data_IF_429902814302
#
_entry.id   IF_429902814302
#
_cell.length_a   1.000
_cell.length_b   1.000
_cell.length_c   1.000
_cell.angle_alpha   90.00
_cell.angle_beta   90.00
_cell.angle_gamma   90.00
#
_symmetry.space_group_name_H-M   'P 1'
#
loop_
_entity.id
_entity.type
_entity.pdbx_description
1 polymer ?
#
# COMPACT_ATOMS: atom_id res chain seq x y z
N UNK A 1 6.60 6.86 3.64
CA UNK A 1 7.63 7.97 2.90
C UNK A 1 6.50 7.53 1.31
N UNK A 2 6.42 8.58 0.66
CA UNK A 2 5.46 8.48 -0.64
C UNK A 2 6.63 7.58 -1.69
N UNK A 3 6.37 6.80 -2.36
CA UNK A 3 6.92 6.29 -3.76
C UNK A 3 6.55 7.00 -5.14
N UNK A 4 7.27 7.09 -5.50
CA UNK A 4 7.30 7.78 -7.08
C UNK A 4 8.23 7.20 -7.96
N UNK A 5 7.86 7.29 -9.31
CA UNK A 5 8.21 6.43 -10.34
C UNK A 5 9.25 7.22 -10.87
N UNK A 6 8.48 8.66 -10.99
CA UNK A 6 9.78 10.15 -11.72
C UNK A 6 10.75 10.12 -11.09
N UNK A 7 11.60 10.16 -11.31
CA UNK A 7 13.22 10.10 -11.35
C UNK A 7 13.97 11.49 -12.33
N UNK A 8 14.13 12.95 -11.99
CA UNK A 8 14.53 13.63 -12.55
C UNK A 8 15.88 13.60 -12.11
N UNK A 9 15.99 13.77 -11.21
CA UNK A 9 17.43 14.12 -10.26
C UNK A 9 17.95 12.52 -9.08
N UNK A 10 17.07 12.46 -8.81
CA UNK A 10 16.71 11.02 -7.69
C UNK A 10 15.38 10.75 -7.44
N UNK A 11 14.87 9.63 -7.40
CA UNK A 11 13.53 9.25 -6.46
C UNK A 11 13.04 10.12 -5.50
N UNK A 12 11.88 10.59 -5.30
CA UNK A 12 11.36 11.60 -3.99
C UNK A 12 11.55 10.67 -2.84
N UNK A 13 11.42 9.53 -2.87
CA UNK A 13 11.28 9.03 -1.51
C UNK A 13 12.65 8.92 -1.03
N UNK A 14 13.80 8.63 -1.97
CA UNK A 14 15.44 8.84 -1.56
C UNK A 14 15.67 10.13 -1.26
N UNK A 15 15.52 11.63 -1.72
CA UNK A 15 15.33 12.25 -1.56
C UNK A 15 15.28 13.02 -0.57
N UNK A 16 13.97 12.43 -0.07
CA UNK A 16 13.30 12.68 1.44
C UNK A 16 14.35 12.00 2.42
N UNK A 17 13.80 10.87 2.42
CA UNK A 17 15.35 10.25 3.45
C UNK A 17 16.33 10.71 3.48
N UNK A 18 17.09 11.07 2.63
CA UNK A 18 18.92 11.87 2.35
C UNK A 18 18.38 12.84 3.46
N UNK A 19 17.35 13.98 2.77
CA UNK A 19 17.12 14.85 3.73
C UNK A 19 16.89 15.27 5.14
N UNK A 20 16.46 14.02 5.61
CA UNK A 20 15.83 13.68 6.95
C UNK A 20 16.81 12.96 7.66
N UNK A 21 17.67 12.36 6.91
CA UNK A 21 18.71 11.03 7.72
C UNK A 21 19.68 11.04 7.34
N UNK A 22 20.79 11.96 7.77
CA UNK A 22 22.09 12.11 7.61
C UNK A 22 22.68 10.77 7.24
N UNK A 23 23.70 10.71 5.97
CA UNK A 23 24.11 9.45 5.46
C UNK A 23 23.56 8.58 5.30
N UNK A 24 22.67 8.53 4.28
CA UNK A 24 21.57 7.84 3.90
C UNK A 24 21.91 7.21 2.78
N UNK A 25 21.81 5.57 2.95
CA UNK A 25 22.14 4.12 2.18
C UNK A 25 21.05 3.75 0.94
N UNK A 26 21.31 4.03 0.16
CA UNK A 26 20.70 3.59 -1.62
C UNK A 26 19.47 2.31 -0.73
N UNK A 27 20.33 1.60 -0.77
CA UNK A 27 19.90 0.11 -0.21
C UNK A 27 19.30 0.06 0.98
N UNK A 28 19.35 0.60 1.72
CA UNK A 28 18.33 1.08 2.75
C UNK A 28 16.85 0.46 2.87
N UNK A 29 16.52 1.04 1.84
CA UNK A 29 14.64 0.57 1.70
C UNK A 29 14.52 -1.02 1.03
N UNK A 30 15.48 -1.45 0.50
CA UNK A 30 15.36 -2.73 -0.05
C UNK A 30 15.51 -3.44 1.01
N UNK A 31 16.67 -3.43 2.16
CA UNK A 31 17.13 -4.29 3.60
C UNK A 31 15.93 -3.91 4.25
N UNK A 32 14.95 -2.82 4.50
CA UNK A 32 13.93 -2.98 5.53
C UNK A 32 12.71 -3.64 4.63
N UNK A 33 12.15 -3.81 3.55
CA UNK A 33 11.22 -4.54 3.08
C UNK A 33 11.75 -5.90 3.19
N UNK A 34 13.30 -6.28 2.82
CA UNK A 34 13.61 -7.79 2.57
C UNK A 34 13.89 -8.39 4.44
N UNK A 35 13.69 -7.56 5.30
CA UNK A 35 13.72 -7.80 7.16
C UNK A 35 12.38 -7.90 7.55
N UNK A 36 11.01 -7.59 6.14
CA UNK A 36 9.95 -7.70 7.24
C UNK A 36 9.83 -5.48 7.86
N UNK A 37 10.39 -5.23 7.94
CA UNK A 37 10.66 -4.37 9.13
C UNK A 37 9.48 -2.78 8.44
N UNK A 38 9.29 -2.80 7.04
CA UNK A 38 8.50 -1.67 6.72
C UNK A 38 7.52 -2.76 5.32
N UNK A 39 6.54 -2.23 5.00
CA UNK A 39 5.80 -2.61 3.72
C UNK A 39 5.33 -1.42 3.26
N UNK A 40 4.57 -1.71 2.02
CA UNK A 40 4.56 -0.95 0.90
C UNK A 40 2.67 -1.32 0.29
N UNK A 41 2.26 -0.05 0.80
CA UNK A 41 0.87 0.02 1.08
C UNK A 41 0.14 1.23 0.53
N UNK A 42 -1.07 1.66 -0.14
CA UNK A 42 -1.58 2.46 -0.36
C UNK A 42 -1.91 3.64 1.02
N UNK A 43 -1.19 4.47 1.37
CA UNK A 43 -1.69 5.02 2.28
C UNK A 43 -2.40 6.38 1.23
N UNK A 44 -2.11 8.11 1.70
CA UNK A 44 -2.79 8.84 0.69
C UNK A 44 -2.19 8.81 -0.90
N UNK A 45 -0.97 7.96 -0.76
CA UNK A 45 -0.15 7.29 -2.29
C UNK A 45 0.57 6.30 -2.43
N UNK A 46 1.33 5.83 -3.19
CA UNK A 46 1.72 4.33 -3.19
C UNK A 46 3.10 4.88 -1.63
N UNK A 47 3.22 4.30 -0.37
CA UNK A 47 4.19 4.54 0.48
C UNK A 47 4.54 3.07 1.22
N UNK A 48 6.03 3.57 1.41
CA UNK A 48 6.56 2.98 2.54
C UNK A 48 6.13 3.22 4.05
N UNK A 49 5.54 2.54 4.23
CA UNK A 49 5.17 2.18 5.89
C UNK A 49 5.50 1.46 7.20
N UNK A 50 5.62 1.96 8.19
CA UNK A 50 6.22 0.80 9.16
C UNK A 50 5.64 -0.36 9.34
N UNK A 51 6.09 -1.59 9.87
CA UNK A 51 5.46 -3.01 9.40
C UNK A 51 4.57 -2.83 11.10
N UNK A 52 4.84 -2.10 12.28
CA UNK A 52 3.53 -1.94 13.00
C UNK A 52 2.56 -1.22 12.79
N UNK A 53 2.48 -0.67 11.48
CA UNK A 53 0.79 -0.22 11.02
C UNK A 53 0.59 -0.94 10.54
N UNK A 54 0.90 -2.27 9.84
CA UNK A 54 0.43 -3.00 9.42
C UNK A 54 -1.19 -3.47 9.38
N UNK A 55 -1.05 -3.69 10.83
CA UNK A 55 -2.81 -3.94 11.59
C UNK A 55 -3.81 -2.98 11.13
N UNK A 56 -3.40 -1.64 11.39
CA UNK A 56 -4.09 -0.66 10.99
C UNK A 56 -4.69 -0.35 9.26
N UNK A 57 -3.68 -0.74 8.97
CA UNK A 57 -4.26 -0.34 7.33
C UNK A 57 -5.23 -2.15 6.75
N UNK A 58 -5.34 -3.47 7.54
CA UNK A 58 -6.25 -4.22 7.18
C UNK A 58 -7.50 -3.79 6.94
N UNK A 59 -8.13 -2.42 8.49
CA UNK A 59 -9.44 -1.78 7.00
C UNK A 59 -9.60 -1.33 6.41
N UNK A 60 -8.70 -0.46 5.92
CA UNK A 60 -8.73 0.03 4.73
C UNK A 60 -8.72 -1.09 3.14
N UNK A 61 -7.74 -2.62 3.85
CA UNK A 61 -7.84 -3.22 2.72
C UNK A 61 -9.06 -3.82 2.96
N UNK A 62 -10.08 -4.27 4.07
CA UNK A 62 -11.14 -4.76 3.19
C UNK A 62 -12.06 -3.90 2.60
N UNK A 63 -12.20 -2.61 2.83
CA UNK A 63 -12.87 -1.63 2.26
C UNK A 63 -12.74 -1.82 0.55
N UNK A 64 -11.60 -1.86 0.39
CA UNK A 64 -11.24 -1.88 -1.10
C UNK A 64 -11.21 -2.76 -1.75
N UNK A 65 -11.42 -4.07 -0.78
CA UNK A 65 -11.63 -5.53 -1.54
C UNK A 65 -12.93 -5.32 -1.54
N UNK A 66 -14.06 -4.69 -1.19
CA UNK A 66 -15.31 -4.42 -1.85
C UNK A 66 -15.93 -3.56 -2.32
N UNK A 67 -14.82 -2.44 -2.58
CA UNK A 67 -14.80 -1.56 -3.86
C UNK A 67 -14.18 -1.33 -4.31
N UNK A 68 -14.35 -1.12 -5.39
CA UNK A 68 -13.13 -1.03 -6.79
C UNK A 68 -12.40 0.74 -6.35
N UNK A 69 -11.06 0.63 -6.13
CA UNK A 69 -10.48 1.83 -6.01
C UNK A 69 -10.86 2.95 -7.74
N UNK A 70 -10.77 2.14 -8.38
CA UNK A 70 -11.21 2.88 -9.62
C UNK A 70 -12.09 2.93 -10.31
N UNK A 71 -13.55 2.28 -9.53
CA UNK A 71 -14.72 2.51 -9.88
C UNK A 71 -15.29 1.72 -10.97
N UNK A 72 -14.67 0.08 -10.43
CA UNK A 72 -14.78 -0.84 -11.98
C UNK A 72 -15.29 -1.85 -10.67
N UNK A 73 -16.28 -2.67 -11.20
CA UNK A 73 -16.92 -3.99 -10.60
C UNK A 73 -16.08 -5.11 -11.41
N UNK A 74 -15.84 -5.70 -10.25
CA UNK A 74 -15.39 -6.74 -10.08
C UNK A 74 -16.01 -8.01 -11.34
N UNK A 75 -15.55 -8.09 -12.61
CA UNK A 75 -15.94 -8.94 -13.05
C UNK A 75 -16.00 -10.70 -13.17
N UNK A 76 -16.31 -11.50 -13.45
CA UNK A 76 -16.58 -12.52 -13.34
C UNK A 76 -14.87 -13.09 -13.87
N UNK A 77 -14.89 -12.96 -15.38
CA UNK A 77 -13.32 -13.05 -16.01
C UNK A 77 -12.27 -12.36 -15.09
N UNK A 78 -12.70 -11.33 -14.39
CA UNK A 78 -11.55 -10.37 -13.67
C UNK A 78 -11.04 -11.20 -12.45
N UNK A 79 -12.14 -11.98 -11.55
CA UNK A 79 -12.26 -13.02 -10.62
C UNK A 79 -11.19 -13.84 -11.34
N UNK A 80 -11.52 -14.46 -12.19
CA UNK A 80 -10.71 -15.72 -12.77
C UNK A 80 -9.31 -15.66 -12.95
N UNK A 81 -9.10 -14.52 -13.71
CA UNK A 81 -7.25 -13.84 -13.49
C UNK A 81 -7.05 -13.59 -12.00
N UNK A 82 -7.47 -12.99 -11.15
CA UNK A 82 -7.29 -13.40 -10.18
C UNK A 82 -6.61 -14.83 -9.26
N UNK A 83 -7.57 -15.11 -9.40
CA UNK A 83 -7.48 -16.53 -8.68
C UNK A 83 -5.86 -17.33 -9.13
N UNK A 84 -5.98 -16.98 -10.92
CA UNK A 84 -4.99 -17.92 -11.29
C UNK A 84 -3.51 -17.32 -10.76
N UNK A 85 -3.54 -15.88 -10.56
CA UNK A 85 -2.13 -15.27 -10.30
C UNK A 85 -2.12 -15.17 -8.84
N UNK A 86 -3.02 -15.91 -7.70
CA UNK A 86 -2.71 -16.17 -6.45
C UNK A 86 -2.31 -17.45 -6.90
N UNK A 87 -2.55 -18.57 -7.50
CA UNK A 87 -2.27 -19.38 -7.80
C UNK A 87 -0.80 -19.69 -8.16
N UNK A 88 -0.74 -19.09 -9.01
CA UNK A 88 0.82 -18.74 -9.27
C UNK A 88 1.88 -18.32 -8.51
N UNK A 89 1.76 -17.43 -7.86
CA UNK A 89 2.39 -17.25 -6.28
C UNK A 89 2.60 -18.30 -5.60
N UNK A 90 1.45 -18.88 -5.30
CA UNK A 90 1.54 -19.96 -4.50
C UNK A 90 2.66 -21.24 -4.71
N UNK A 91 2.34 -21.82 -5.80
CA UNK A 91 3.48 -22.47 -6.81
C UNK A 91 4.99 -21.97 -7.10
N UNK A 92 4.67 -20.65 -7.32
CA UNK A 92 6.45 -19.84 -8.07
C UNK A 92 7.02 -19.57 -7.39
N UNK A 93 6.26 -18.64 -6.25
CA UNK A 93 6.75 -17.73 -5.18
C UNK A 93 6.75 -16.28 -5.37
N UNK A 94 7.63 -15.62 -4.79
CA UNK A 94 7.63 -14.07 -5.59
C UNK A 94 7.54 -14.06 -7.45
N UNK A 95 6.66 -13.08 -7.81
CA UNK A 95 6.82 -12.87 -8.92
C UNK A 95 6.64 -11.30 -9.44
N UNK A 96 7.54 -10.73 -10.09
CA UNK A 96 7.29 -9.46 -10.90
C UNK A 96 5.54 -9.62 -12.23
N UNK A 97 5.58 -8.19 -11.98
CA UNK A 97 4.36 -7.82 -13.23
C UNK A 97 4.54 -8.47 -14.34
N UNK A 98 5.97 -8.39 -14.89
CA UNK A 98 6.18 -8.76 -16.55
C UNK A 98 5.74 -10.53 -16.06
N UNK A 99 6.23 -11.29 -15.07
CA UNK A 99 6.06 -12.59 -14.94
C UNK A 99 4.56 -13.56 -15.21
N UNK A 100 3.44 -12.47 -15.42
CA UNK A 100 1.95 -12.31 -15.56
C UNK A 100 1.87 -12.06 -17.02
N UNK A 101 2.57 -11.16 -17.89
CA UNK A 101 2.23 -11.13 -18.69
C UNK A 101 2.04 -12.20 -20.49
N UNK A 102 1.41 -12.22 -20.30
CA UNK A 102 0.61 -12.78 -21.50
C UNK A 102 0.34 -11.94 -22.91
N UNK A 103 0.89 -12.81 -23.94
CA UNK A 103 0.58 -11.96 -25.31
C UNK A 103 -0.52 -10.68 -25.05
N UNK A 104 -0.30 -9.53 -25.79
CA UNK A 104 -0.39 -7.92 -25.81
C UNK A 104 -2.08 -8.28 -25.62
N UNK A 105 -2.84 -7.19 -25.24
CA UNK A 105 -4.17 -6.44 -25.61
C UNK A 105 -4.03 -5.29 -25.67
N UNK A 106 -4.81 -4.49 -26.24
CA UNK A 106 -4.59 -3.16 -26.89
C UNK A 106 -3.89 -2.32 -26.30
N UNK A 107 -3.47 -1.30 -27.47
CA UNK A 107 -1.94 -0.36 -26.85
C UNK A 107 -2.41 0.38 -25.58
N UNK A 108 -3.23 0.91 -25.06
CA UNK A 108 -3.64 1.63 -23.76
C UNK A 108 -4.48 1.41 -23.02
N UNK A 109 -4.63 -0.35 -22.82
CA UNK A 109 -5.46 -0.82 -21.49
C UNK A 109 -4.35 -1.42 -20.66
N UNK A 110 -4.78 -1.44 -19.30
CA UNK A 110 -4.14 -2.55 -18.34
C UNK A 110 -4.39 -4.05 -18.63
N UNK A 111 -3.06 -4.46 -18.44
CA UNK A 111 -3.30 -5.73 -18.69
C UNK A 111 -4.27 -6.72 -17.86
N UNK A 112 -5.01 -7.31 -18.06
CA UNK A 112 -5.86 -8.99 -17.01
C UNK A 112 -5.28 -8.76 -16.01
N UNK A 113 -4.27 -9.10 -15.84
CA UNK A 113 -2.86 -10.02 -14.71
C UNK A 113 -2.25 -8.14 -14.08
N UNK A 114 -2.01 -7.26 -14.37
CA UNK A 114 -2.03 -5.86 -13.89
C UNK A 114 -2.69 -5.35 -12.69
N UNK A 115 -4.26 -5.27 -14.10
CA UNK A 115 -5.39 -5.05 -13.20
C UNK A 115 -5.71 -6.26 -11.94
N UNK A 116 -5.25 -7.94 -12.03
CA UNK A 116 -5.61 -8.34 -10.94
C UNK A 116 -4.46 -7.96 -9.76
N UNK A 117 -3.59 -7.86 -9.85
CA UNK A 117 -2.28 -7.72 -9.30
C UNK A 117 -2.99 -6.39 -8.37
N UNK A 118 -2.72 -5.23 -9.20
CA UNK A 118 -3.32 -3.97 -7.98
C UNK A 118 -4.40 -3.81 -7.06
N UNK A 119 -5.43 -5.08 -7.75
CA UNK A 119 -6.87 -5.07 -7.14
C UNK A 119 -6.30 -6.51 -6.00
N UNK A 120 -5.85 -7.29 -5.90
CA UNK A 120 -5.45 -7.97 -5.18
C UNK A 120 -4.60 -7.17 -3.96
N UNK A 121 -3.53 -6.20 -4.49
CA UNK A 121 -2.35 -5.44 -3.54
C UNK A 121 -3.48 -4.75 -2.70
N UNK A 122 -4.61 -3.94 -3.17
CA UNK A 122 -5.43 -3.03 -2.51
C UNK A 122 -6.26 -4.16 -1.24
N UNK A 123 -6.65 -5.27 -2.15
CA UNK A 123 -7.06 -5.77 -0.77
C UNK A 123 -6.33 -6.46 -0.08
N UNK A 124 -5.23 -6.09 0.28
CA UNK A 124 -4.09 -6.75 1.09
C UNK A 124 -4.47 -8.58 0.77
N UNK A 125 -4.46 -9.02 -0.20
CA UNK A 125 -4.35 -10.04 -0.66
C UNK A 125 -2.80 -11.01 -1.78
N UNK A 126 -2.36 -9.78 -1.70
CA UNK A 126 -1.02 -9.97 -2.41
C UNK A 126 -0.08 -8.86 -1.32
N UNK A 127 1.21 -9.18 -1.37
CA UNK A 127 2.18 -7.94 -0.48
C UNK A 127 3.32 -7.85 -1.81
N UNK A 128 3.89 -6.51 -1.12
CA UNK A 128 4.97 -6.32 -2.21
C UNK A 128 6.46 -7.03 -1.16
N UNK A 129 7.18 -7.87 -1.81
CA UNK A 129 8.09 -8.67 -1.68
C UNK A 129 9.42 -7.79 -1.60
N UNK A 130 9.51 -6.93 -2.86
CA UNK A 130 10.46 -6.15 -3.28
C UNK A 130 10.37 -5.48 -4.44
N UNK A 131 11.25 -4.63 -4.95
CA UNK A 131 11.09 -4.24 -6.34
C UNK A 131 12.62 -4.69 -7.05
N UNK A 132 11.94 -4.88 -8.45
CA UNK A 132 12.96 -5.47 -9.20
C UNK A 132 13.33 -3.94 -10.77
N UNK A 133 14.28 -3.11 -10.37
CA UNK A 133 14.51 -1.43 -10.42
C UNK A 133 13.07 -0.86 -10.18
N UNK A 134 12.68 -0.62 -10.74
CA UNK A 134 11.63 0.63 -9.71
C UNK A 134 10.23 -0.40 -10.12
N UNK A 135 10.30 -1.93 -10.70
CA UNK A 135 8.92 -2.61 -10.76
C UNK A 135 8.40 -3.08 -9.65
N UNK A 136 7.56 -3.87 -9.05
CA UNK A 136 7.19 -4.39 -7.83
C UNK A 136 7.06 -5.73 -8.27
N UNK A 137 7.61 -6.53 -6.97
CA UNK A 137 7.44 -7.81 -7.26
C UNK A 137 7.02 -8.06 -6.31
N UNK A 138 5.95 -9.33 -6.30
CA UNK A 138 4.36 -9.37 -5.65
C UNK A 138 4.34 -10.78 -4.71
N UNK A 139 3.91 -10.83 -3.98
CA UNK A 139 4.09 -12.46 -2.94
C UNK A 139 2.70 -12.41 -2.35
N UNK A 140 2.89 -13.60 -1.58
CA UNK A 140 1.82 -13.83 -0.90
C UNK A 140 1.92 -13.11 0.60
N UNK A 141 1.03 -12.40 1.23
CA UNK A 141 1.36 -11.89 2.66
C UNK A 141 2.14 -12.68 3.74
N UNK A 142 1.73 -14.12 3.68
CA UNK A 142 2.45 -14.58 4.77
C UNK A 142 3.84 -15.21 4.30
N UNK A 143 4.09 -14.99 3.15
CA UNK A 143 5.66 -14.47 2.75
C UNK A 143 6.58 -13.48 3.30
N UNK A 144 5.58 -12.07 3.51
CA UNK A 144 6.16 -11.16 3.41
C UNK A 144 6.11 -10.14 4.80
N UNK A 145 4.85 -10.13 5.43
CA UNK A 145 4.47 -9.72 6.46
C UNK A 145 4.67 -10.40 7.46
N UNK A 146 5.60 -9.87 8.76
CA UNK A 146 5.94 -10.73 9.67
C UNK A 146 4.31 -11.44 10.32
N UNK A 147 4.20 -12.67 11.33
CA UNK A 147 3.01 -13.28 11.20
C UNK A 147 2.53 -12.43 12.46
N UNK A 148 3.39 -11.98 13.91
CA UNK A 148 2.59 -10.83 14.57
C UNK A 148 1.48 -10.11 13.63
N UNK A 149 2.38 -9.13 12.86
CA UNK A 149 1.09 -7.95 12.13
C UNK A 149 0.14 -8.23 11.15
N UNK A 150 0.15 -9.80 10.62
CA UNK A 150 -0.97 -10.38 9.89
C UNK A 150 -1.81 -10.75 10.67
N UNK A 151 -1.40 -11.63 11.94
CA UNK A 151 -2.48 -11.95 12.97
C UNK A 151 -3.06 -10.96 13.17
N UNK A 152 -2.48 -10.04 13.79
CA UNK A 152 -3.23 -8.70 14.74
C UNK A 152 -4.96 -8.77 14.11
N UNK A 153 -5.65 -8.13 14.84
CA UNK A 153 -6.85 -7.98 14.15
C UNK A 153 -7.27 -6.62 13.26
N UNK A 154 -8.26 -6.39 12.76
CA UNK A 154 -8.44 -5.43 12.00
C UNK A 154 -9.07 -4.36 12.96
N UNK A 155 -8.76 -3.00 13.20
CA UNK A 155 -9.47 -2.06 13.49
C UNK A 155 -10.57 -1.87 13.38
N UNK A 156 -11.44 -1.18 14.37
CA UNK A 156 -13.08 -0.35 13.74
C UNK A 156 -12.43 0.23 12.91
N UNK A 157 -13.70 1.10 12.24
CA UNK A 157 -13.09 2.25 11.43
C UNK A 157 -12.84 3.28 12.39
N UNK A 158 -13.67 3.71 12.91
CA UNK A 158 -13.30 4.81 14.38
C UNK A 158 -11.77 4.31 14.71
N UNK A 159 -11.01 3.07 15.31
CA UNK A 159 -9.80 3.11 15.65
C UNK A 159 -9.02 3.78 14.11
N UNK A 160 -9.36 2.99 12.92
CA UNK A 160 -8.61 3.43 11.99
C UNK A 160 -8.48 5.10 11.50
N UNK A 161 -9.53 5.71 11.66
CA UNK A 161 -9.61 6.92 11.39
C UNK A 161 -8.65 7.86 12.39
N UNK A 162 -8.88 7.17 13.51
CA UNK A 162 -8.25 7.88 14.59
C UNK A 162 -6.76 7.70 15.12
N UNK A 163 -6.97 6.45 14.57
CA UNK A 163 -5.15 5.73 14.37
C UNK A 163 -4.28 6.74 13.15
N UNK A 164 -5.16 6.59 12.42
CA UNK A 164 -4.23 7.18 10.71
C UNK A 164 -3.81 8.53 10.97
N UNK A 165 -4.97 9.56 11.54
CA UNK A 165 -4.80 10.85 12.15
C UNK A 165 -3.76 11.27 12.62
N UNK A 166 -3.74 10.12 13.88
CA UNK A 166 -2.34 10.50 14.66
C UNK A 166 -1.34 9.85 13.52
N UNK A 167 -1.02 9.16 13.39
CA UNK A 167 0.18 8.91 12.06
C UNK A 167 0.55 10.33 11.19
N UNK A 168 -0.44 10.55 10.50
CA UNK A 168 -0.57 12.28 10.09
C UNK A 168 0.72 13.24 10.94
N UNK A 169 -0.13 13.59 12.27
CA UNK A 169 0.20 14.26 12.62
C UNK A 169 1.67 13.73 13.32
N UNK A 170 1.99 13.18 13.76
CA UNK A 170 3.42 12.21 14.19
C UNK A 170 4.27 12.76 13.23
N UNK A 171 3.72 12.58 11.79
CA UNK A 171 4.22 12.81 10.65
C UNK A 171 5.07 14.01 10.15
N UNK A 172 3.93 14.94 10.29
CA UNK A 172 3.96 16.31 10.16
C UNK A 172 4.13 17.15 10.99
N UNK A 173 3.93 16.74 12.50
CA UNK A 173 4.58 17.66 13.76
C UNK A 173 3.16 18.49 14.01
N UNK A 174 2.37 19.32 13.41
CA UNK A 174 1.36 20.08 13.46
C UNK A 174 0.49 19.97 11.99
N UNK A 175 -0.83 20.05 12.38
CA UNK A 175 -2.08 19.61 11.43
C UNK A 175 -3.13 20.21 11.84
N UNK A 176 -3.93 21.00 10.53
CA UNK A 176 -4.80 21.48 10.83
C UNK A 176 -6.34 20.19 10.73
N UNK A 177 -7.42 20.35 10.84
CA UNK A 177 -8.75 19.23 10.89
C UNK A 177 -8.63 18.89 9.34
N UNK A 178 -8.26 19.99 8.77
CA UNK A 178 -8.41 20.07 6.81
C UNK A 178 -6.84 19.23 6.25
N UNK A 179 -5.94 19.85 6.69
CA UNK A 179 -4.79 18.93 6.47
C UNK A 179 -4.65 17.67 6.86
N UNK A 180 -5.29 17.26 8.21
CA UNK A 180 -5.70 15.60 8.58
C UNK A 180 -6.42 14.53 7.39
N UNK A 181 -7.12 15.76 7.43
CA UNK A 181 -8.54 14.95 5.80
C UNK A 181 -8.19 14.53 4.83
N UNK A 182 -7.25 15.81 4.16
CA UNK A 182 -6.21 15.90 3.10
C UNK A 182 -5.42 14.61 2.78
N UNK A 183 -4.48 14.30 4.01
CA UNK A 183 -3.32 13.76 3.80
C UNK A 183 -4.00 12.21 4.31
N UNK A 184 -5.24 12.03 4.90
CA UNK A 184 -5.47 10.71 5.19
C UNK A 184 -6.39 10.08 4.44
N UNK A 185 -6.91 10.80 3.31
CA UNK A 185 -8.04 11.11 2.37
C UNK A 185 -9.30 10.36 2.76
N UNK A 186 -10.08 10.76 3.51
CA UNK A 186 -10.65 10.20 4.47
C UNK A 186 -12.44 10.87 3.53
N UNK A 187 -13.31 9.81 3.54
CA UNK A 187 -14.83 9.91 2.67
C UNK A 187 -14.95 11.40 3.79
N UNK A 188 -16.00 12.34 3.69
CA UNK A 188 -16.42 13.29 4.16
C UNK A 188 -15.59 14.49 4.77
N UNK A 189 -14.09 14.43 4.09
CA UNK A 189 -13.53 15.61 4.52
C UNK A 189 -12.94 15.94 6.19
N UNK A 190 -12.95 17.06 6.24
CA UNK A 190 -12.36 17.44 7.71
C UNK A 190 -13.55 16.89 8.97
N UNK A 191 -14.97 18.04 8.18
CA UNK A 191 -16.18 17.52 9.30
C UNK A 191 -16.34 16.11 9.52
N UNK A 192 -16.17 15.43 8.79
CA UNK A 192 -16.36 13.74 9.30
C UNK A 192 -15.33 13.51 10.09
N UNK A 193 -14.53 13.73 10.44
CA UNK A 193 -12.93 13.78 10.71
C UNK A 193 -13.11 14.30 12.27
N UNK A 194 -13.58 15.42 12.59
CA UNK A 194 -14.01 15.99 13.64
C UNK A 194 -13.87 15.38 15.30
N UNK A 195 -14.94 14.73 15.11
CA UNK A 195 -14.99 14.23 16.59
C UNK A 195 -14.04 13.15 16.78
N UNK A 196 -13.11 12.52 15.66
CA UNK A 196 -12.15 11.45 16.27
C UNK A 196 -11.17 12.12 15.94
N UNK A 197 -10.80 13.49 16.01
CA UNK A 197 -10.03 14.05 16.32
C UNK A 197 -9.80 15.02 17.80
N UNK A 198 -11.20 15.41 17.94
CA UNK A 198 -11.77 15.72 19.52
C UNK A 198 -11.29 14.59 20.47
N UNK A 199 -11.37 13.57 20.06
CA UNK A 199 -10.86 12.50 20.69
C UNK A 199 -8.77 12.32 21.26
N UNK A 200 -8.57 12.81 20.59
CA UNK A 200 -7.27 12.69 20.55
C UNK A 200 -6.46 13.77 21.44
N UNK A 201 -7.15 14.81 21.46
CA UNK A 201 -6.95 15.57 22.78
C UNK A 201 -7.48 15.43 23.99
#
# INVERSE_FOLDING_TARGET
VQLDSISTVDRAHRITLATRIGGFDEGVVTRLLARGRVFEYWAHEACLLPVEDYPLFKRRMQELANHHWWGRERTAEGRAVERDVLERLRIEGALPVRAFEGRSGPMWGWKPAKRALEHLFAAGEVAIAGRQGFQRVYDLPERVIPKQALDAPAPTQDQFKRGYALRAVQGRGALTEAGIAEHCRFAGGAKALRTHVERLV
#
